data_IF_801748477934
#
_entry.id   IF_801748477934
#
_cell.length_a   1.000
_cell.length_b   1.000
_cell.length_c   1.000
_cell.angle_alpha   90.00
_cell.angle_beta   90.00
_cell.angle_gamma   90.00
#
_symmetry.space_group_name_H-M   'P 1'
#
loop_
_entity.id
_entity.type
_entity.pdbx_description
1 polymer ?
#
# COMPACT_ATOMS: atom_id res chain seq x y z
N UNK A 1 -72.06 54.77 2.56
CA UNK A 1 -71.26 54.24 2.61
C UNK A 1 -71.91 52.77 2.60
N UNK A 2 -72.81 52.25 1.96
CA UNK A 2 -72.04 50.37 1.71
C UNK A 2 -71.79 49.54 3.11
N UNK A 3 -72.58 48.48 3.19
CA UNK A 3 -73.04 47.13 2.91
C UNK A 3 -72.12 45.89 2.46
N UNK A 4 -71.66 45.50 3.26
CA UNK A 4 -72.46 43.71 3.28
C UNK A 4 -71.59 43.00 4.30
N UNK A 5 -71.61 41.56 4.64
CA UNK A 5 -73.33 40.88 4.83
C UNK A 5 -73.25 39.84 5.59
N UNK A 6 -73.88 39.03 6.23
CA UNK A 6 -74.61 37.18 6.14
C UNK A 6 -73.33 36.28 6.96
N UNK A 7 -73.63 36.04 8.26
CA UNK A 7 -73.79 33.96 7.84
C UNK A 7 -72.87 33.39 6.87
N UNK A 8 -72.31 32.52 7.74
CA UNK A 8 -72.19 30.94 7.21
C UNK A 8 -71.82 29.92 8.09
N UNK A 9 -72.28 28.82 8.35
CA UNK A 9 -72.20 27.17 8.80
C UNK A 9 -71.12 27.39 7.94
N UNK A 10 -69.87 26.63 8.52
CA UNK A 10 -68.94 25.23 8.24
C UNK A 10 -68.81 24.04 8.64
N UNK A 11 -69.52 22.92 8.80
CA UNK A 11 -68.94 21.71 8.89
C UNK A 11 -67.51 21.32 8.93
N UNK A 12 -66.53 21.24 10.01
CA UNK A 12 -65.24 20.33 9.98
C UNK A 12 -65.01 18.77 10.00
N UNK A 13 -65.30 17.88 8.51
CA UNK A 13 -64.93 16.70 8.23
C UNK A 13 -63.93 16.63 8.65
N UNK A 14 -63.74 15.73 9.81
CA UNK A 14 -61.71 15.06 9.80
C UNK A 14 -61.91 13.81 8.75
N UNK A 15 -61.02 14.20 7.75
CA UNK A 15 -60.47 12.85 7.13
C UNK A 15 -59.33 12.78 6.68
N UNK A 16 -58.48 12.14 7.60
CA UNK A 16 -56.86 12.07 7.31
C UNK A 16 -56.51 10.46 7.81
N UNK A 17 -56.49 9.51 7.24
CA UNK A 17 -55.27 9.13 6.54
C UNK A 17 -54.82 8.06 7.32
N UNK A 18 -54.94 7.26 7.35
CA UNK A 18 -53.75 5.65 8.09
C UNK A 18 -52.54 5.62 7.85
N UNK A 19 -51.58 6.19 8.30
CA UNK A 19 -50.34 5.93 7.77
C UNK A 19 -49.63 4.43 8.20
N UNK A 20 -49.75 3.80 6.69
CA UNK A 20 -49.38 2.60 6.70
C UNK A 20 -47.67 2.45 6.98
N UNK A 21 -47.11 2.04 7.64
CA UNK A 21 -45.78 2.00 8.50
C UNK A 21 -45.21 1.09 7.38
N UNK A 22 -44.97 1.18 6.29
CA UNK A 22 -43.69 0.26 5.56
C UNK A 22 -42.45 0.26 5.77
N UNK A 23 -42.40 -1.22 6.52
CA UNK A 23 -41.10 -1.53 7.27
C UNK A 23 -40.53 -1.77 6.20
N UNK A 24 -39.74 -0.91 5.54
CA UNK A 24 -38.08 -1.08 4.72
C UNK A 24 -37.09 -2.05 5.34
N UNK A 25 -37.12 -3.56 5.12
CA UNK A 25 -36.07 -4.21 5.27
C UNK A 25 -34.70 -3.68 5.24
N UNK A 26 -34.18 -3.70 7.28
CA UNK A 26 -32.71 -3.03 6.59
C UNK A 26 -31.88 -3.61 5.85
N UNK A 27 -31.45 -3.33 5.28
CA UNK A 27 -30.47 -4.26 3.96
C UNK A 27 -28.59 -3.99 4.67
N UNK A 28 -29.30 -4.88 5.99
CA UNK A 28 -27.70 -5.27 6.27
C UNK A 28 -26.59 -5.73 5.17
N UNK A 29 -25.25 -5.28 5.09
CA UNK A 29 -24.55 -4.74 4.35
C UNK A 29 -23.81 -6.16 4.11
N UNK A 30 -24.52 -6.72 3.29
CA UNK A 30 -23.73 -8.04 3.10
C UNK A 30 -22.28 -8.28 2.37
N UNK A 31 -21.55 -8.22 3.10
CA UNK A 31 -19.81 -8.73 2.72
C UNK A 31 -20.19 -9.89 1.40
N UNK A 32 -19.55 -9.38 0.53
CA UNK A 32 -19.68 -10.68 -0.51
C UNK A 32 -18.55 -11.93 -0.03
N UNK A 33 -19.49 -13.01 -0.35
CA UNK A 33 -18.66 -14.10 0.54
C UNK A 33 -17.20 -14.12 -0.25
N UNK A 34 -15.92 -13.98 -0.07
CA UNK A 34 -14.46 -14.88 -0.39
C UNK A 34 -14.50 -15.80 -0.62
N UNK A 35 -14.47 -16.19 -1.99
CA UNK A 35 -13.91 -18.03 -2.32
C UNK A 35 -12.09 -17.53 -1.37
N UNK A 36 -11.47 -19.02 -0.97
CA UNK A 36 -10.11 -18.48 -0.63
C UNK A 36 -9.01 -18.64 -1.76
N UNK A 37 -7.88 -18.70 -2.13
CA UNK A 37 -7.02 -18.32 -2.80
C UNK A 37 -6.75 -19.95 -2.75
N UNK A 38 -5.73 -20.04 -4.10
CA UNK A 38 -5.24 -21.98 -4.30
C UNK A 38 -4.85 -22.47 -2.52
N UNK A 39 -5.18 -23.52 -2.21
CA UNK A 39 -4.83 -23.68 -0.31
C UNK A 39 -3.37 -24.29 -0.79
N UNK A 40 -2.74 -24.55 -1.64
CA UNK A 40 -1.18 -24.79 -1.78
C UNK A 40 -0.31 -23.34 -1.75
N UNK A 41 -0.72 -22.20 -1.49
CA UNK A 41 -0.26 -21.13 -1.24
C UNK A 41 0.38 -21.08 -0.31
N UNK A 42 1.80 -20.07 -0.50
CA UNK A 42 2.36 -20.42 1.36
C UNK A 42 1.26 -19.49 2.41
N UNK A 43 0.43 -18.61 1.82
CA UNK A 43 -0.02 -18.20 3.02
C UNK A 43 -2.12 -17.72 2.23
N UNK A 44 -2.93 -17.40 2.69
CA UNK A 44 -3.85 -17.24 2.62
C UNK A 44 -4.23 -15.76 2.91
N UNK A 45 -4.86 -14.46 2.08
CA UNK A 45 -4.61 -13.47 2.41
C UNK A 45 -5.79 -12.85 1.20
N UNK A 46 -6.65 -11.70 2.33
CA UNK A 46 -8.06 -11.16 1.17
C UNK A 46 -7.14 -9.63 0.91
N UNK A 47 -7.78 -9.04 -0.09
CA UNK A 47 -7.24 -7.67 -0.74
C UNK A 47 -7.25 -6.75 0.13
N UNK A 48 -8.03 -6.90 0.99
CA UNK A 48 -8.24 -5.88 2.31
C UNK A 48 -7.85 -5.89 3.34
N UNK A 49 -6.79 -7.21 3.85
CA UNK A 49 -6.02 -7.81 4.94
C UNK A 49 -4.47 -7.34 4.31
N UNK A 50 -4.22 -7.21 2.86
CA UNK A 50 -3.09 -7.21 2.02
C UNK A 50 -2.96 -5.05 2.14
N UNK A 51 -4.20 -4.77 2.12
CA UNK A 51 -4.01 -3.25 1.94
C UNK A 51 -3.93 -2.51 3.47
N UNK A 52 -4.60 -3.22 4.17
CA UNK A 52 -4.70 -3.05 6.21
C UNK A 52 -3.05 -2.68 5.97
N UNK A 53 -2.20 -3.95 5.97
CA UNK A 53 -0.83 -4.39 6.27
C UNK A 53 -0.30 -3.17 5.44
N UNK A 54 -0.28 -3.01 4.35
CA UNK A 54 0.18 -2.04 3.70
C UNK A 54 0.05 -0.57 4.38
N UNK A 55 -1.30 -0.22 4.95
CA UNK A 55 -0.88 1.17 5.62
C UNK A 55 -0.71 0.37 7.01
N UNK A 56 -0.69 -0.29 7.69
CA UNK A 56 0.44 -0.66 9.09
C UNK A 56 2.15 -0.26 9.21
N UNK A 57 2.46 0.15 7.82
CA UNK A 57 4.15 0.27 7.45
C UNK A 57 3.77 1.90 6.98
N UNK A 58 3.06 1.97 6.24
CA UNK A 58 3.19 3.33 5.57
C UNK A 58 2.56 4.59 7.18
N UNK A 59 2.09 3.82 8.08
CA UNK A 59 1.35 4.80 9.05
C UNK A 59 2.33 4.50 10.74
N UNK A 60 3.33 3.21 10.37
CA UNK A 60 4.41 3.40 11.45
C UNK A 60 4.84 4.32 12.36
N UNK A 61 4.81 4.29 13.52
CA UNK A 61 5.33 5.86 14.09
C UNK A 61 6.04 4.93 14.92
N UNK A 62 7.60 5.79 14.94
CA UNK A 62 8.92 5.24 15.55
C UNK A 62 9.60 6.35 15.63
N UNK A 63 10.05 6.25 17.01
CA UNK A 63 11.33 7.27 17.40
C UNK A 63 13.00 6.97 17.26
N UNK A 64 13.44 6.97 16.03
CA UNK A 64 15.12 6.48 15.97
C UNK A 64 15.71 7.59 16.86
N UNK A 65 17.34 7.56 17.19
CA UNK A 65 18.14 8.52 18.52
C UNK A 65 19.20 8.29 17.05
N UNK A 66 20.18 9.18 17.64
CA UNK A 66 21.29 9.29 16.92
C UNK A 66 22.13 8.15 16.95
N UNK A 67 21.98 6.55 17.62
CA UNK A 67 22.82 5.37 17.52
C UNK A 67 22.13 4.79 16.06
N UNK A 68 20.82 5.05 15.94
CA UNK A 68 20.50 4.42 14.70
C UNK A 68 20.93 5.15 13.20
N UNK A 69 21.51 6.04 13.28
CA UNK A 69 22.38 6.60 12.01
C UNK A 69 23.61 5.92 11.46
N UNK A 70 23.60 5.46 10.37
CA UNK A 70 25.04 4.80 9.70
C UNK A 70 25.23 5.32 8.50
N UNK A 71 26.20 5.82 8.17
CA UNK A 71 26.77 6.22 6.96
C UNK A 71 28.17 5.95 6.59
N UNK A 72 28.33 4.62 6.82
CA UNK A 72 29.81 4.00 6.52
C UNK A 72 29.40 2.48 6.50
N UNK A 73 30.32 1.49 7.00
CA UNK A 73 30.40 0.11 6.74
C UNK A 73 29.99 -0.16 7.99
N UNK A 74 29.10 -1.43 8.44
CA UNK A 74 28.65 -2.49 9.28
C UNK A 74 29.76 -3.07 10.12
N UNK A 75 29.63 -3.36 10.96
CA UNK A 75 31.15 -4.74 11.71
C UNK A 75 30.69 -5.94 10.46
N UNK A 76 30.08 -5.84 9.19
CA UNK A 76 30.62 -6.83 8.46
C UNK A 76 31.15 -5.93 7.53
N UNK A 77 31.51 -5.38 7.13
CA UNK A 77 31.77 -4.53 6.30
C UNK A 77 30.83 -4.26 4.75
N UNK A 78 29.78 -4.45 5.20
CA UNK A 78 28.72 -3.99 4.16
C UNK A 78 28.40 -2.48 4.78
N UNK A 79 28.49 -1.80 3.38
CA UNK A 79 28.26 -0.16 3.45
C UNK A 79 26.70 -0.21 3.47
N UNK A 80 26.51 0.70 4.64
CA UNK A 80 25.12 1.09 5.03
C UNK A 80 25.09 2.71 4.57
N UNK A 81 23.73 2.86 4.06
CA UNK A 81 23.26 4.33 4.10
C UNK A 81 22.34 4.53 4.71
N UNK A 82 21.92 5.41 5.69
CA UNK A 82 20.70 5.40 6.45
C UNK A 82 19.60 6.39 5.53
N UNK A 83 18.04 6.43 5.16
CA UNK A 83 17.50 7.38 5.14
C UNK A 83 17.06 8.54 5.75
N UNK A 84 17.86 8.94 6.96
CA UNK A 84 17.72 9.97 7.93
C UNK A 84 17.94 11.19 7.15
N UNK A 85 17.62 12.30 7.77
CA UNK A 85 17.50 14.10 7.17
C UNK A 85 18.85 14.48 7.12
N UNK A 86 19.75 13.65 7.32
CA UNK A 86 21.26 13.82 6.94
C UNK A 86 21.68 13.34 5.90
N UNK A 87 21.10 12.53 5.13
CA UNK A 87 20.92 12.05 3.89
C UNK A 87 20.62 12.75 2.66
N UNK A 88 21.59 13.09 1.89
CA UNK A 88 21.98 14.41 0.89
C UNK A 88 22.16 13.85 -0.34
N UNK A 89 21.97 12.59 -1.67
CA UNK A 89 22.63 12.57 -2.16
C UNK A 89 22.61 13.58 -3.12
N UNK A 90 22.95 13.37 -4.27
CA UNK A 90 23.17 14.02 -5.41
C UNK A 90 22.10 14.09 -6.63
N UNK A 91 21.73 12.54 -6.19
CA UNK A 91 20.22 12.79 -6.90
C UNK A 91 19.20 13.10 -6.36
N UNK A 92 19.33 13.83 -5.64
CA UNK A 92 18.23 14.85 -4.70
C UNK A 92 17.24 14.00 -3.79
N UNK A 93 17.46 12.66 -3.97
CA UNK A 93 16.45 12.10 -3.09
C UNK A 93 17.00 11.21 -1.40
N UNK A 94 16.98 12.67 -1.02
CA UNK A 94 16.64 12.70 0.29
C UNK A 94 16.22 12.00 2.06
N UNK A 95 17.20 11.50 2.56
CA UNK A 95 16.56 11.07 3.53
C UNK A 95 15.41 11.86 4.45
N UNK A 96 14.61 11.24 5.25
CA UNK A 96 13.46 11.81 5.97
C UNK A 96 13.33 11.77 7.43
N UNK A 97 13.60 10.74 7.82
CA UNK A 97 13.38 10.69 9.44
C UNK A 97 14.15 11.89 10.08
N UNK A 98 14.00 11.93 11.06
CA UNK A 98 14.75 12.70 12.10
C UNK A 98 14.72 12.45 13.23
N UNK A 99 16.42 12.61 14.09
CA UNK A 99 17.01 11.69 15.47
C UNK A 99 15.90 12.19 16.35
N UNK A 100 15.14 11.54 17.68
CA UNK A 100 14.76 12.00 18.46
C UNK A 100 13.21 12.84 18.14
N UNK A 101 12.72 12.89 17.36
CA UNK A 101 11.45 12.67 16.74
C UNK A 101 10.65 11.72 16.46
N UNK A 102 9.26 11.74 16.47
CA UNK A 102 8.45 10.48 16.49
C UNK A 102 8.55 10.80 14.70
N UNK A 103 8.78 9.60 13.67
CA UNK A 103 8.70 9.69 12.27
C UNK A 103 7.54 8.90 11.95
N UNK A 104 6.91 8.62 10.79
CA UNK A 104 6.05 7.69 10.14
C UNK A 104 6.30 7.64 8.85
N UNK A 105 5.93 6.08 9.31
CA UNK A 105 6.43 5.05 7.37
C UNK A 105 7.56 3.79 8.35
N UNK A 106 7.56 2.86 8.27
CA UNK A 106 9.31 1.88 8.09
C UNK A 106 9.78 2.55 7.04
N UNK A 107 11.33 2.84 7.35
CA UNK A 107 12.15 3.57 6.29
C UNK A 107 12.59 1.62 5.42
N UNK A 108 12.71 2.33 3.79
CA UNK A 108 13.86 1.30 3.04
C UNK A 108 15.00 0.97 3.29
N UNK A 109 14.99 -0.39 3.75
CA UNK A 109 16.39 -1.33 3.83
C UNK A 109 16.43 -2.48 2.44
N UNK A 110 17.47 -2.06 1.79
CA UNK A 110 17.73 -3.22 0.99
C UNK A 110 18.46 -4.60 1.58
N UNK A 111 17.48 -5.83 0.65
CA UNK A 111 17.74 -7.30 1.35
C UNK A 111 16.66 -6.81 2.62
N UNK A 112 15.39 -6.14 2.91
CA UNK A 112 14.33 -5.84 4.42
C UNK A 112 13.18 -6.43 3.97
N UNK A 113 13.05 -7.04 5.30
CA UNK A 113 11.80 -8.00 5.16
C UNK A 113 11.94 -7.93 6.62
N UNK A 114 11.61 -7.10 7.61
CA UNK A 114 11.20 -6.70 9.15
C UNK A 114 9.43 -6.90 8.76
N UNK A 115 8.79 -7.09 9.83
CA UNK A 115 8.03 -6.54 10.18
C UNK A 115 7.99 -5.37 11.47
N UNK A 116 6.77 -4.92 11.65
CA UNK A 116 6.86 -3.50 13.01
C UNK A 116 7.49 -4.16 14.66
N UNK A 117 7.09 -5.38 14.64
CA UNK A 117 7.86 -5.68 15.80
C UNK A 117 9.34 -6.00 15.86
N UNK A 118 10.08 -7.13 14.75
CA UNK A 118 11.37 -6.79 14.78
C UNK A 118 11.88 -5.37 14.12
N UNK A 119 11.55 -4.62 13.67
CA UNK A 119 11.70 -3.38 13.55
C UNK A 119 12.20 -2.64 14.30
N UNK A 120 10.87 -2.73 14.79
CA UNK A 120 11.24 -1.72 17.02
C UNK A 120 11.99 -1.89 17.14
N UNK A 121 11.99 -3.33 18.08
CA UNK A 121 13.30 -4.22 18.36
C UNK A 121 14.44 -3.74 17.93
N UNK A 122 14.59 -3.51 16.76
CA UNK A 122 15.84 -3.25 16.34
C UNK A 122 16.54 -2.35 16.39
N UNK A 123 15.78 -1.08 16.18
CA UNK A 123 15.67 0.28 16.42
C UNK A 123 15.95 0.72 17.83
N UNK A 124 15.25 -0.18 19.02
CA UNK A 124 15.95 0.00 20.30
C UNK A 124 16.59 -0.25 20.74
N UNK A 125 17.37 -1.79 20.15
CA UNK A 125 18.77 -2.28 20.32
C UNK A 125 19.76 -1.20 19.37
N UNK A 126 19.29 -0.67 18.71
CA UNK A 126 20.39 0.48 17.73
C UNK A 126 21.11 -0.16 16.86
N UNK A 127 20.24 -0.82 16.27
CA UNK A 127 20.54 -1.05 14.80
C UNK A 127 20.15 0.29 13.46
N UNK A 128 20.63 0.32 12.82
CA UNK A 128 20.73 1.29 12.24
C UNK A 128 19.34 1.19 11.01
N UNK A 129 18.40 2.50 11.20
CA UNK A 129 17.07 2.83 10.45
C UNK A 129 17.02 2.54 9.21
N UNK A 130 17.01 1.75 8.37
CA UNK A 130 17.30 1.89 7.09
C UNK A 130 18.42 1.43 6.36
N UNK A 131 18.51 1.16 5.25
CA UNK A 131 19.84 1.23 4.21
C UNK A 131 19.14 1.50 2.85
N UNK A 132 19.66 2.22 2.52
CA UNK A 132 19.06 2.80 0.69
C UNK A 132 19.67 1.84 -0.44
N UNK A 133 19.01 2.00 -1.26
CA UNK A 133 19.58 1.39 -2.94
C UNK A 133 20.33 2.05 -3.38
N UNK A 134 21.50 1.63 -3.79
CA UNK A 134 22.66 1.93 -4.28
C UNK A 134 22.92 1.12 -5.63
N UNK A 135 23.55 2.02 -6.43
CA UNK A 135 24.40 1.20 -8.16
C UNK A 135 25.16 -0.13 -7.45
N UNK A 136 25.88 -0.10 -6.55
CA UNK A 136 26.49 -0.66 -6.24
C UNK A 136 26.47 -1.98 -5.31
N UNK A 137 25.11 -1.58 -4.26
CA UNK A 137 24.12 -2.43 -3.97
C UNK A 137 23.66 -3.89 -4.80
N UNK A 138 23.10 -2.87 -5.58
CA UNK A 138 21.87 -3.22 -6.80
C UNK A 138 23.49 -4.18 -7.37
N UNK A 139 24.32 -4.18 -7.78
CA UNK A 139 25.55 -5.32 -8.65
C UNK A 139 26.12 -6.03 -7.50
N UNK A 140 26.13 -5.87 -6.47
CA UNK A 140 26.49 -6.83 -5.39
C UNK A 140 25.44 -8.07 -5.00
N UNK A 141 24.65 -7.60 -4.66
CA UNK A 141 22.98 -8.22 -4.13
C UNK A 141 23.45 -8.37 -3.37
N UNK A 142 22.73 -9.85 -2.68
CA UNK A 142 22.90 -10.40 -1.60
C UNK A 142 24.32 -9.92 -0.71
N UNK A 143 24.95 -10.25 -1.15
CA UNK A 143 26.35 -9.73 -0.64
C UNK A 143 26.27 -7.73 0.02
N UNK A 144 25.19 -7.24 -0.01
CA UNK A 144 25.09 -6.09 0.00
C UNK A 144 24.01 -5.91 1.29
N UNK A 145 23.44 -6.79 1.70
CA UNK A 145 22.23 -6.68 2.83
C UNK A 145 23.30 -6.77 4.09
N UNK A 146 23.22 -5.84 4.67
CA UNK A 146 23.71 -5.41 6.17
C UNK A 146 22.46 -6.15 7.36
N UNK A 147 23.11 -7.09 7.78
CA UNK A 147 22.73 -7.46 9.50
C UNK A 147 22.18 -6.47 10.70
N UNK A 148 22.89 -5.73 10.12
CA UNK A 148 23.26 -4.22 11.27
C UNK A 148 22.14 -3.01 10.70
N UNK A 149 21.59 -3.30 9.82
CA UNK A 149 20.05 -2.41 9.65
C UNK A 149 18.73 -3.07 9.24
N UNK A 150 17.63 -2.21 10.29
CA UNK A 150 16.22 -2.92 10.14
C UNK A 150 15.48 -1.79 9.01
N UNK A 151 14.54 -2.54 8.16
CA UNK A 151 13.61 -1.59 7.53
C UNK A 151 13.10 -3.00 6.60
N UNK A 152 12.92 -2.47 5.35
CA UNK A 152 11.58 -3.29 4.19
C UNK A 152 12.46 -3.09 3.03
N UNK A 153 12.83 -3.81 2.10
CA UNK A 153 12.63 -3.11 0.63
C UNK A 153 11.77 -3.44 -0.02
N UNK A 154 11.23 -3.43 -1.56
CA UNK A 154 10.35 -3.21 -2.30
C UNK A 154 9.23 -4.84 -2.37
N UNK A 155 10.52 -5.68 -2.18
CA UNK A 155 10.07 -7.17 -2.26
C UNK A 155 9.55 -7.96 -0.96
N UNK A 156 10.41 -7.12 -0.26
CA UNK A 156 10.17 -8.10 1.30
C UNK A 156 8.71 -6.93 1.95
N UNK A 157 7.90 -6.30 1.60
CA UNK A 157 7.10 -5.30 1.87
C UNK A 157 6.18 -5.74 0.98
N UNK A 158 6.15 -6.43 -0.27
CA UNK A 158 4.99 -7.29 -0.87
C UNK A 158 4.88 -8.42 -0.29
N UNK A 159 5.93 -8.89 0.24
CA UNK A 159 5.75 -10.17 0.73
C UNK A 159 5.27 -10.38 2.13
N UNK A 160 5.29 -9.24 2.72
CA UNK A 160 4.71 -8.99 4.31
C UNK A 160 3.18 -8.50 3.95
N UNK A 161 3.00 -7.77 2.88
CA UNK A 161 1.55 -7.45 2.57
C UNK A 161 0.76 -8.84 2.16
N UNK A 162 1.37 -9.46 1.67
CA UNK A 162 0.85 -11.34 1.13
C UNK A 162 0.83 -12.32 2.31
N UNK A 163 1.43 -11.72 3.36
CA UNK A 163 1.99 -12.50 4.51
C UNK A 163 2.86 -13.94 4.24
N UNK A 164 3.51 -14.13 3.67
CA UNK A 164 4.32 -14.55 2.75
C UNK A 164 5.06 -15.06 4.12
N UNK A 165 5.84 -16.16 4.37
CA UNK A 165 6.67 -16.88 5.72
C UNK A 165 8.17 -16.55 5.18
N UNK A 166 8.64 -16.32 3.86
CA UNK A 166 9.64 -15.67 3.92
C UNK A 166 10.03 -14.31 2.60
N UNK A 167 10.48 -13.54 3.01
CA UNK A 167 10.55 -12.62 1.46
C UNK A 167 10.98 -13.77 -0.22
N UNK A 168 10.26 -13.60 -0.52
CA UNK A 168 9.79 -13.97 -2.12
C UNK A 168 10.67 -11.77 -2.80
N UNK A 169 11.76 -12.18 -3.46
CA UNK A 169 11.91 -11.61 -4.04
C UNK A 169 11.64 -11.12 -5.18
N UNK A 170 11.53 -10.16 -6.29
CA UNK A 170 10.97 -9.89 -7.35
C UNK A 170 10.95 -10.78 -8.41
N UNK A 171 12.06 -11.60 -8.46
CA UNK A 171 12.36 -12.86 -9.32
C UNK A 171 11.96 -13.69 -9.19
N UNK A 172 11.34 -14.24 -7.91
CA UNK A 172 10.67 -15.32 -7.07
C UNK A 172 8.94 -14.94 -6.97
N UNK A 173 9.03 -13.59 -6.82
CA UNK A 173 7.69 -13.27 -6.77
C UNK A 173 6.40 -14.08 -7.92
N UNK A 174 7.10 -14.42 -8.95
CA UNK A 174 6.24 -14.97 -10.30
C UNK A 174 5.81 -16.60 -10.07
N UNK A 175 6.62 -17.27 -9.33
CA UNK A 175 5.94 -18.50 -8.59
C UNK A 175 5.10 -18.81 -8.22
N UNK A 176 4.61 -17.96 -7.00
CA UNK A 176 3.23 -17.54 -6.55
C UNK A 176 2.43 -17.14 -6.62
N UNK A 177 2.50 -16.93 -7.79
CA UNK A 177 1.47 -15.69 -8.81
C UNK A 177 1.17 -17.06 -10.00
N UNK A 178 0.07 -15.77 -10.30
CA UNK A 178 -0.54 -15.97 -12.07
C UNK A 178 -0.61 -15.06 -12.84
N UNK A 179 0.04 -14.81 -13.61
CA UNK A 179 0.30 -14.04 -14.51
C UNK A 179 -1.43 -13.47 -14.82
N UNK A 180 -1.85 -12.33 -15.05
CA UNK A 180 -2.97 -11.92 -16.12
C UNK A 180 -2.74 -11.38 -16.98
N UNK A 181 -3.89 -11.62 -17.96
CA UNK A 181 -3.39 -11.51 -19.44
C UNK A 181 -3.31 -9.68 -19.97
N UNK A 182 -3.89 -9.09 -19.10
CA UNK A 182 -3.67 -7.32 -19.17
C UNK A 182 -3.75 -6.82 -18.08
N UNK A 183 -3.21 -5.67 -18.22
CA UNK A 183 -3.37 -4.29 -16.62
C UNK A 183 -5.54 -4.16 -16.54
N UNK A 184 -6.37 -4.48 -17.58
CA UNK A 184 -7.44 -4.42 -17.02
C UNK A 184 -8.45 -5.45 -16.08
N UNK A 185 -7.43 -6.47 -15.89
CA UNK A 185 -7.84 -7.44 -15.09
C UNK A 185 -7.62 -7.36 -13.72
N UNK A 186 -6.70 -6.10 -13.71
CA UNK A 186 -6.21 -5.82 -12.01
C UNK A 186 -7.03 -5.59 -10.86
N UNK A 187 -6.74 -6.12 -9.76
CA UNK A 187 -7.66 -5.82 -8.06
C UNK A 187 -6.95 -5.14 -7.49
N UNK A 188 -7.46 -4.82 -6.38
CA UNK A 188 -6.66 -5.13 -5.61
C UNK A 188 -6.13 -6.00 -4.76
N UNK A 189 -4.87 -5.80 -4.31
CA UNK A 189 -4.21 -7.05 -3.60
C UNK A 189 -3.54 -7.63 -4.93
N UNK A 190 -3.48 -7.32 -6.47
CA UNK A 190 -2.55 -8.05 -7.41
C UNK A 190 -1.52 -6.99 -7.06
N UNK A 191 -0.45 -7.30 -7.85
CA UNK A 191 1.13 -7.03 -7.58
C UNK A 191 1.60 -6.62 -9.34
N UNK A 192 2.24 -5.43 -9.19
CA UNK A 192 2.89 -5.46 -10.51
C UNK A 192 4.73 -5.15 -10.41
N UNK A 193 4.92 -6.55 -11.03
CA UNK A 193 6.06 -6.72 -10.93
C UNK A 193 7.32 -6.19 -12.66
N UNK A 194 8.39 -6.08 -11.84
CA UNK A 194 9.83 -6.08 -13.04
C UNK A 194 10.50 -7.01 -12.53
N UNK A 195 10.61 -8.12 -12.73
CA UNK A 195 11.78 -9.20 -11.96
C UNK A 195 13.30 -8.94 -11.86
N UNK A 196 13.68 -9.11 -10.94
CA UNK A 196 14.54 -8.35 -10.46
C UNK A 196 15.44 -6.86 -10.54
N UNK A 197 14.01 -6.30 -10.27
CA UNK A 197 14.14 -5.00 -10.44
C UNK A 197 13.00 -4.31 -9.61
N UNK A 198 11.54 -4.44 -9.22
CA UNK A 198 11.03 -3.63 -8.22
C UNK A 198 9.81 -4.64 -8.51
N UNK A 199 8.82 -4.31 -7.22
CA UNK A 199 7.59 -4.94 -7.55
C UNK A 199 6.46 -3.66 -6.57
N UNK A 200 5.40 -3.61 -6.80
CA UNK A 200 4.22 -2.55 -6.60
C UNK A 200 2.88 -3.34 -5.59
N UNK A 201 2.53 -2.97 -4.62
CA UNK A 201 1.15 -3.76 -4.54
C UNK A 201 -0.10 -3.11 -5.03
N UNK A 202 -1.12 -3.36 -5.69
CA UNK A 202 -2.00 -2.26 -6.45
C UNK A 202 -3.21 -2.48 -5.73
N UNK A 203 -3.92 -0.99 -5.37
CA UNK A 203 -4.51 -0.80 -4.40
C UNK A 203 -6.02 -0.57 -4.94
N UNK A 204 -5.84 -0.78 -6.54
CA UNK A 204 -7.10 -0.43 -7.41
C UNK A 204 -6.60 0.63 -8.20
N UNK A 205 -8.10 0.87 -8.59
CA UNK A 205 -7.65 2.14 -9.87
C UNK A 205 -7.61 3.65 -9.56
N UNK A 206 -7.18 4.24 -9.81
CA UNK A 206 -7.36 5.86 -9.06
C UNK A 206 -8.36 6.55 -10.15
N UNK A 207 -8.31 6.19 -11.34
CA UNK A 207 -10.03 6.66 -12.18
C UNK A 207 -10.53 5.60 -12.90
N UNK A 208 -11.82 5.81 -13.46
CA UNK A 208 -13.03 5.10 -13.63
C UNK A 208 -12.36 4.15 -15.13
N UNK A 209 -11.93 4.95 -15.85
CA UNK A 209 -11.23 4.92 -17.08
C UNK A 209 -10.16 3.88 -17.12
N UNK A 210 -9.71 3.77 -15.97
CA UNK A 210 -8.28 3.10 -15.87
C UNK A 210 -7.08 3.00 -16.58
N UNK A 211 -7.21 4.66 -16.91
CA UNK A 211 -6.21 5.08 -17.20
C UNK A 211 -4.88 5.70 -16.41
N UNK A 212 -5.05 5.67 -15.11
CA UNK A 212 -4.27 5.58 -13.81
C UNK A 212 -4.25 4.48 -12.94
N UNK A 213 -3.04 3.61 -12.21
CA UNK A 213 -3.36 2.57 -11.15
C UNK A 213 -3.25 3.75 -10.11
N UNK A 214 -3.64 2.94 -8.82
CA UNK A 214 -3.53 3.06 -7.21
C UNK A 214 -2.66 2.13 -7.26
N UNK A 215 -1.60 2.18 -6.03
CA UNK A 215 -0.64 1.25 -5.61
C UNK A 215 0.22 1.47 -4.05
N UNK A 216 0.30 0.70 -3.81
CA UNK A 216 1.72 0.67 -2.61
C UNK A 216 2.94 0.83 -2.80
N UNK A 217 3.56 1.08 -2.69
CA UNK A 217 5.05 0.92 -2.44
C UNK A 217 6.41 1.13 -1.84
N UNK A 218 7.63 1.02 -1.52
CA UNK A 218 8.56 1.71 -0.94
C UNK A 218 9.94 1.22 -2.21
N UNK A 219 10.33 2.07 -1.91
CA UNK A 219 12.13 2.03 -3.02
C UNK A 219 11.53 3.01 -4.24
N UNK A 220 10.71 3.33 -5.07
CA UNK A 220 10.10 4.02 -6.23
C UNK A 220 10.28 5.81 -5.09
N UNK A 221 10.57 6.34 -6.00
CA UNK A 221 10.20 7.92 -5.37
C UNK A 221 9.02 8.76 -5.38
N UNK A 222 8.51 10.04 -4.58
CA UNK A 222 9.93 10.51 -4.02
C UNK A 222 10.67 9.74 -2.59
N UNK A 223 10.06 9.03 -2.08
CA UNK A 223 10.51 8.87 -0.06
C UNK A 223 11.35 7.15 -0.09
N UNK A 224 12.01 7.30 0.63
CA UNK A 224 12.84 5.86 1.20
C UNK A 224 11.61 5.20 2.31
N UNK A 225 10.32 4.85 2.01
CA UNK A 225 9.64 4.41 2.88
C UNK A 225 8.23 4.13 2.05
N UNK A 226 7.46 3.00 2.27
CA UNK A 226 6.14 2.79 2.42
C UNK A 226 4.89 3.71 2.37
N UNK A 227 4.51 4.51 1.17
CA UNK A 227 3.81 5.42 0.64
C UNK A 227 2.61 4.88 -0.46
N UNK A 228 1.45 5.58 -0.77
CA UNK A 228 0.74 5.05 -1.64
C UNK A 228 0.52 6.06 -2.60
N UNK A 229 0.31 5.81 -3.92
CA UNK A 229 0.80 6.54 -4.96
C UNK A 229 -0.42 6.01 -6.01
N UNK A 230 -0.09 7.24 -6.93
CA UNK A 230 -1.07 6.61 -8.62
C UNK A 230 -0.39 7.32 -9.93
N UNK A 231 0.06 6.37 -10.87
CA UNK A 231 0.85 6.78 -12.01
C UNK A 231 -0.44 6.54 -12.87
N UNK A 232 0.36 6.87 -14.04
CA UNK A 232 -0.13 6.39 -16.13
C UNK A 232 -0.36 5.12 -16.32
N UNK A 233 -1.15 4.48 -16.39
CA UNK A 233 -1.29 2.75 -16.44
C UNK A 233 -0.28 2.73 -18.22
N UNK A 234 -0.48 3.55 -18.64
CA UNK A 234 0.50 2.79 -20.08
C UNK A 234 1.80 3.33 -19.20
N UNK A 235 2.47 4.25 -18.58
CA UNK A 235 3.40 4.44 -18.46
C UNK A 235 4.25 3.07 -17.16
N UNK A 236 3.27 2.79 -16.74
CA UNK A 236 4.24 1.00 -16.32
C UNK A 236 4.14 0.37 -17.03
N UNK A 237 3.00 -0.16 -18.03
CA UNK A 237 3.33 -0.82 -19.29
C UNK A 237 4.47 -0.89 -19.92
N UNK A 238 4.95 0.41 -20.31
CA UNK A 238 6.36 1.13 -21.17
C UNK A 238 7.53 0.40 -20.33
N UNK A 239 7.42 1.18 -18.83
CA UNK A 239 8.37 0.43 -17.84
C UNK A 239 8.52 -1.28 -17.96
N UNK A 240 7.65 -1.90 -18.38
CA UNK A 240 8.18 -3.48 -18.44
C UNK A 240 7.32 -4.38 -17.33
N UNK A 241 5.86 -3.62 -16.36
CA UNK A 241 5.52 -3.94 -15.19
C UNK A 241 4.84 -5.30 -15.72
N UNK A 242 4.85 -6.40 -15.14
CA UNK A 242 4.14 -7.49 -15.60
C UNK A 242 2.77 -7.51 -14.18
N UNK A 243 1.57 -7.99 -14.89
CA UNK A 243 0.15 -8.15 -13.75
C UNK A 243 0.72 -9.06 -13.33
N UNK A 244 0.70 -9.25 -12.01
CA UNK A 244 0.49 -10.46 -11.42
C UNK A 244 -0.74 -10.88 -10.16
N UNK A 245 -1.37 -11.74 -9.42
CA UNK A 245 -2.19 -12.30 -8.90
C UNK A 245 -1.52 -13.83 -8.13
N UNK A 246 -1.55 -12.86 -6.85
CA UNK A 246 -0.86 -13.92 -5.54
C UNK A 246 -2.12 -14.81 -5.84
N UNK A 247 -1.44 -16.10 -6.16
CA UNK A 247 -2.28 -17.44 -5.88
C UNK A 247 -3.25 -18.16 -4.79
N UNK A 248 -2.49 -16.94 -3.67
CA UNK A 248 -3.26 -17.54 -2.16
C UNK A 248 -4.31 -16.28 -1.75
N UNK A 249 -4.50 -15.38 -3.13
CA UNK A 249 -5.28 -13.95 -2.77
C UNK A 249 -6.79 -14.66 -2.92
N UNK A 250 -7.68 -14.40 -2.11
CA UNK A 250 -9.04 -14.80 -1.78
C UNK A 250 -9.63 -13.44 -2.39
N UNK A 251 -10.73 -14.12 -3.30
CA UNK A 251 -11.75 -13.34 -4.84
C UNK A 251 -12.93 -13.86 -4.35
N UNK A 252 -13.65 -11.98 -4.76
CA UNK A 252 -15.22 -12.48 -4.65
C UNK A 252 -15.81 -13.03 -6.10
N UNK A 253 -16.31 -14.06 -5.18
CA UNK A 253 -16.99 -15.18 -6.60
C UNK A 253 -17.57 -14.13 -8.02
N UNK A 254 -17.46 -12.82 -7.77
CA UNK A 254 -17.63 -11.71 -9.49
C UNK A 254 -17.53 -10.23 -8.41
N UNK A 255 -16.60 -9.30 -9.17
CA UNK A 255 -16.52 -8.35 -8.47
C UNK A 255 -17.70 -7.63 -8.19
N UNK A 256 -17.45 -6.89 -7.43
CA UNK A 256 -18.42 -6.12 -6.72
C UNK A 256 -18.33 -4.70 -6.80
N UNK A 257 -17.27 -3.98 -7.59
CA UNK A 257 -17.00 -2.93 -7.77
C UNK A 257 -16.60 -1.79 -6.64
N UNK A 258 -16.80 -2.42 -5.45
CA UNK A 258 -16.75 -1.76 -4.23
C UNK A 258 -15.37 -1.54 -3.86
N UNK A 259 -14.67 -0.74 -3.44
CA UNK A 259 -13.38 0.32 -3.38
C UNK A 259 -13.01 -0.63 -1.77
N UNK A 260 -11.83 -0.81 -1.83
CA UNK A 260 -11.32 -1.35 -1.02
C UNK A 260 -10.77 -0.18 0.50
N UNK A 261 -10.09 0.94 -0.47
CA UNK A 261 -9.57 1.80 0.37
C UNK A 261 -11.17 2.81 0.47
N UNK A 262 -10.78 3.67 1.37
CA UNK A 262 -11.68 4.79 1.58
C UNK A 262 -11.49 6.47 0.74
N UNK A 263 -12.31 7.09 0.42
CA UNK A 263 -12.00 8.20 -0.58
C UNK A 263 -11.21 8.82 0.15
N UNK A 264 -10.81 8.88 1.85
CA UNK A 264 -9.81 9.65 2.16
C UNK A 264 -8.69 9.31 2.39
N UNK A 265 -8.17 7.68 2.34
CA UNK A 265 -7.22 7.33 1.91
C UNK A 265 -6.55 7.88 0.45
N UNK A 266 -7.52 7.49 -0.50
CA UNK A 266 -7.50 7.94 -1.71
C UNK A 266 -6.94 9.21 -2.28
N UNK A 267 -7.81 9.70 -1.33
CA UNK A 267 -7.08 11.64 -1.45
C UNK A 267 -5.66 11.65 -1.11
N UNK A 268 -4.73 10.82 0.12
CA UNK A 268 -3.48 10.94 0.24
C UNK A 268 -2.34 10.14 -0.98
N UNK A 269 -2.99 10.19 -2.37
CA UNK A 269 -2.16 9.29 -3.06
C UNK A 269 -1.34 10.17 -3.58
N UNK A 270 0.26 10.49 -3.63
CA UNK A 270 0.93 10.95 -4.50
C UNK A 270 1.09 10.66 -5.95
N UNK A 271 1.10 11.78 -6.72
CA UNK A 271 0.57 11.87 -7.91
C UNK A 271 2.50 11.55 -8.66
N UNK A 272 2.56 10.57 -9.48
CA UNK A 272 3.40 10.13 -9.79
C UNK A 272 2.95 10.25 -11.14
N UNK A 273 3.28 11.30 -11.77
CA UNK A 273 2.86 11.72 -13.53
C UNK A 273 3.83 11.14 -14.79
N UNK A 274 5.12 11.07 -14.13
CA UNK A 274 6.48 9.95 -14.66
C UNK A 274 7.17 9.43 -13.80
N UNK A 275 6.22 8.07 -13.96
CA UNK A 275 7.29 6.96 -13.20
C UNK A 275 8.14 6.84 -13.41
N UNK A 276 9.03 5.98 -13.00
CA UNK A 276 10.19 5.12 -13.69
C UNK A 276 10.40 4.14 -12.50
N UNK A 277 11.30 3.07 -13.01
CA UNK A 277 11.19 1.66 -12.26
C UNK A 277 11.92 2.36 -10.65
N UNK A 278 11.44 1.82 -9.81
CA UNK A 278 12.05 1.63 -8.80
C UNK A 278 13.59 1.65 -8.45
N UNK A 279 14.11 2.41 -7.63
CA UNK A 279 15.79 1.91 -7.36
C UNK A 279 15.25 0.93 -6.40
N UNK A 280 15.43 -0.83 -6.69
CA UNK A 280 14.70 -2.25 -5.92
C UNK A 280 15.57 -1.52 -4.26
#
# INVERSE_FOLDING_TARGET
>A
MKALSRHCLIFALSVLAGCATTTTPSRNPVTPALLPGDPAAPSQVTPSEALAIAQVYTKHQWQPFARNILHGNDPAGVRVDTPDASYKPANGRDGWWEPGLVNQGVPYKWGGFDDVQSFDTGIASGKAGGDVSTPAKRQADNAAVSTHAVGLDCSGFVSRCLKLPSVHDSSQLPAVCDRLASFEELRPGDILNVPRRHVMLVAGWAKPDHSWVLYYETGGIPEWKPALKQAPTQALIELGYQPLRYKGMAREARPSGKEVLTRAVRAQAIVIANPVIGEP
#
